data_IF_010604563712
#
_entry.id   IF_010604563712
#
_cell.length_a   1.000
_cell.length_b   1.000
_cell.length_c   1.000
_cell.angle_alpha   90.00
_cell.angle_beta   90.00
_cell.angle_gamma   90.00
#
_symmetry.space_group_name_H-M   'P 1'
#
loop_
_entity.id
_entity.type
_entity.pdbx_description
1 polymer ?
#
# COMPACT_ATOMS: atom_id res chain seq x y z
N UNK A 1 -4.10 3.34 10.27
CA UNK A 1 -4.06 2.12 10.42
C UNK A 1 -2.63 1.76 9.09
N UNK A 2 -1.82 0.56 8.87
CA UNK A 2 -1.30 -0.08 8.05
C UNK A 2 -2.04 -1.01 7.26
N UNK A 3 -1.98 -1.13 5.92
CA UNK A 3 -2.77 -1.99 4.87
C UNK A 3 -1.48 -2.87 4.19
N UNK A 4 -1.03 -3.52 3.86
CA UNK A 4 -0.40 -4.66 3.18
C UNK A 4 0.77 -4.49 4.22
N UNK A 5 0.88 -4.17 5.13
CA UNK A 5 2.69 -4.29 6.25
C UNK A 5 3.17 -5.84 6.56
N UNK A 6 4.05 -5.97 5.85
CA UNK A 6 5.10 -7.31 5.79
C UNK A 6 5.74 -7.02 7.73
N UNK A 7 5.06 -7.71 8.63
CA UNK A 7 5.53 -7.39 9.52
C UNK A 7 6.52 -8.32 10.40
N UNK A 8 7.15 -9.60 9.35
CA UNK A 8 8.40 -10.05 9.47
C UNK A 8 9.70 -9.47 9.06
N UNK A 9 10.12 -7.95 8.43
CA UNK A 9 10.54 -7.27 8.10
C UNK A 9 10.87 -6.37 9.09
N UNK A 10 9.83 -6.21 9.96
CA UNK A 10 10.08 -5.03 11.28
C UNK A 10 11.14 -5.23 12.35
N UNK A 11 11.65 -4.13 12.60
CA UNK A 11 12.66 -3.86 13.91
C UNK A 11 11.84 -3.73 15.25
N UNK A 12 13.23 -4.42 15.84
CA UNK A 12 11.88 -4.25 17.52
C UNK A 12 11.48 -2.54 17.48
N UNK A 13 12.51 -1.81 17.36
CA UNK A 13 11.56 -0.54 17.32
C UNK A 13 10.38 -0.20 16.26
N UNK A 14 10.42 -0.96 15.51
CA UNK A 14 9.10 -0.66 14.48
C UNK A 14 7.98 -0.80 15.38
N UNK A 15 8.09 -2.16 15.60
CA UNK A 15 7.19 -3.01 16.41
C UNK A 15 6.67 -2.21 17.73
N UNK A 16 7.64 -1.91 18.69
CA UNK A 16 7.06 -1.55 19.45
C UNK A 16 6.44 0.14 19.55
N UNK A 17 7.07 0.98 18.40
CA UNK A 17 6.08 2.02 18.17
C UNK A 17 4.73 1.57 17.48
N UNK A 18 4.81 0.72 16.93
CA UNK A 18 3.27 -0.04 16.25
C UNK A 18 2.29 -0.05 17.46
N UNK A 19 2.77 -0.94 18.81
CA UNK A 19 1.79 -1.30 19.97
C UNK A 19 1.91 -0.19 20.57
N UNK A 20 2.89 0.48 20.77
CA UNK A 20 2.65 1.61 21.91
C UNK A 20 1.13 2.63 21.25
N UNK A 21 1.74 2.98 19.95
CA UNK A 21 0.18 3.77 19.27
C UNK A 21 -0.76 2.79 19.11
N UNK A 22 -0.63 1.90 19.17
CA UNK A 22 -2.26 0.94 19.33
C UNK A 22 -2.71 1.21 18.02
N UNK A 23 -1.40 0.93 16.81
CA UNK A 23 -1.68 1.07 15.09
C UNK A 23 -2.16 -0.09 14.58
N UNK A 24 -3.67 0.05 14.19
CA UNK A 24 -4.08 -0.82 13.68
C UNK A 24 -2.91 -1.90 12.44
N UNK A 25 -2.75 -2.94 11.60
CA UNK A 25 -2.44 -3.83 10.27
C UNK A 25 -3.80 -4.60 10.26
N UNK A 26 -3.19 -4.36 8.52
CA UNK A 26 -4.25 -5.68 7.69
C UNK A 26 -3.00 -6.17 6.78
N UNK A 27 -2.28 -7.46 7.13
CA UNK A 27 -1.98 -8.12 6.64
C UNK A 27 -2.16 -7.68 4.73
N UNK A 28 -0.83 -8.23 3.69
CA UNK A 28 -1.22 -8.64 2.46
C UNK A 28 -2.69 -9.79 2.17
N UNK A 29 -2.12 -10.78 2.78
CA UNK A 29 -2.89 -12.09 2.91
C UNK A 29 -4.48 -11.77 3.39
N UNK A 30 -4.85 -10.96 4.18
CA UNK A 30 -5.91 -10.39 4.49
C UNK A 30 -6.63 -8.86 3.53
N UNK A 31 -5.47 -9.00 2.30
CA UNK A 31 -6.41 -8.09 1.48
C UNK A 31 -6.05 -8.41 -0.22
N UNK A 32 -6.00 -9.72 -0.11
CA UNK A 32 -6.15 -10.18 -1.70
C UNK A 32 -7.11 -10.61 -2.24
N UNK A 33 -8.34 -10.66 -1.84
CA UNK A 33 -9.67 -11.14 -2.23
C UNK A 33 -10.68 -9.75 -1.89
N UNK A 34 -10.44 -9.07 -0.63
CA UNK A 34 -11.85 -8.02 -0.56
C UNK A 34 -10.88 -7.29 0.52
N UNK A 35 -11.27 -6.08 1.02
CA UNK A 35 -11.43 -5.22 1.71
C UNK A 35 -11.62 -4.83 3.08
N UNK A 36 -12.72 -5.69 3.31
CA UNK A 36 -13.08 -6.36 4.76
C UNK A 36 -12.59 -5.64 6.22
N UNK A 37 -11.38 -6.25 6.00
CA UNK A 37 -10.48 -5.52 7.63
C UNK A 37 -10.66 -3.90 7.16
N UNK A 38 -10.12 -3.13 6.57
CA UNK A 38 -10.06 -1.41 6.14
C UNK A 38 -11.15 -1.41 6.45
N UNK A 39 -12.40 -1.49 5.86
CA UNK A 39 -13.52 -0.42 5.50
C UNK A 39 -14.04 -0.66 6.98
N UNK A 40 -14.42 -2.02 7.61
CA UNK A 40 -14.65 -2.52 9.00
C UNK A 40 -13.97 -1.09 10.14
N UNK A 41 -12.57 -1.26 9.92
CA UNK A 41 -11.59 -0.23 10.86
C UNK A 41 -12.27 1.12 10.86
N UNK A 42 -12.08 1.75 9.59
CA UNK A 42 -13.30 3.00 9.09
C UNK A 42 -14.51 2.99 9.40
N UNK A 43 -15.61 1.80 9.59
CA UNK A 43 -16.99 2.11 10.15
C UNK A 43 -16.60 2.16 11.83
N UNK A 44 -15.95 1.71 12.34
CA UNK A 44 -15.83 1.55 14.11
C UNK A 44 -15.29 2.71 14.66
N UNK A 45 -14.07 2.96 13.82
CA UNK A 45 -13.83 4.39 14.15
C UNK A 45 -14.18 5.93 14.03
N UNK A 46 -15.69 5.42 13.00
CA UNK A 46 -16.62 6.83 12.14
C UNK A 46 -15.51 7.50 11.65
N UNK A 47 -14.87 7.02 10.94
CA UNK A 47 -13.62 7.72 10.23
C UNK A 47 -14.37 8.28 9.11
N UNK A 48 -14.42 9.74 8.59
CA UNK A 48 -15.12 10.40 7.80
C UNK A 48 -14.56 11.25 6.42
N UNK A 49 -12.99 11.54 7.10
CA UNK A 49 -12.19 12.18 5.94
C UNK A 49 -10.80 10.95 6.66
N UNK A 50 -10.01 10.89 5.40
CA UNK A 50 -9.07 10.29 5.73
C UNK A 50 -7.75 10.77 4.59
N UNK A 51 -6.53 10.61 5.07
CA UNK A 51 -5.48 10.90 4.38
C UNK A 51 -4.68 9.56 4.03
N UNK A 52 -4.46 9.38 2.80
CA UNK A 52 -3.65 8.18 2.44
C UNK A 52 -2.65 7.87 1.85
N UNK A 53 -1.37 7.44 2.36
CA UNK A 53 -0.11 7.37 2.11
C UNK A 53 0.16 5.71 1.32
N UNK A 54 -0.05 6.21 -0.34
CA UNK A 54 0.54 4.80 -1.08
C UNK A 54 2.09 5.14 -0.93
N UNK A 55 2.57 4.10 -0.28
CA UNK A 55 3.65 3.47 -0.68
C UNK A 55 3.66 2.30 -1.89
N UNK A 56 4.74 2.67 -2.51
CA UNK A 56 4.60 1.66 -4.13
C UNK A 56 4.97 0.51 -3.46
N UNK A 57 5.94 0.16 -2.70
CA UNK A 57 6.74 -0.59 -1.99
C UNK A 57 5.77 -1.80 -1.67
N UNK A 58 4.57 -1.51 -1.19
CA UNK A 58 3.37 -2.57 -0.82
C UNK A 58 2.89 -3.53 -2.08
N UNK A 59 3.77 -3.12 -3.38
CA UNK A 59 3.61 -3.82 -4.65
C UNK A 59 4.43 -5.04 -4.93
N UNK A 60 3.92 -6.08 -5.64
CA UNK A 60 5.01 -7.05 -5.74
C UNK A 60 5.80 -6.72 -7.08
N UNK A 61 7.26 -6.62 -6.87
CA UNK A 61 8.46 -6.40 -7.89
C UNK A 61 7.81 -7.07 -8.91
N UNK A 62 7.90 -8.42 -9.22
CA UNK A 62 7.83 -9.14 -10.45
C UNK A 62 6.57 -8.87 -11.40
N UNK A 63 5.34 -8.30 -10.63
CA UNK A 63 4.37 -7.93 -11.68
C UNK A 63 4.14 -6.15 -11.37
N UNK A 64 4.60 -4.97 -10.71
CA UNK A 64 5.26 -4.02 -11.06
C UNK A 64 6.38 -3.26 -10.71
N UNK A 65 6.83 -2.95 -11.98
CA UNK A 65 8.49 -3.13 -11.88
C UNK A 65 9.18 -1.26 -11.74
N UNK A 66 8.40 -0.15 -11.39
CA UNK A 66 8.83 1.15 -10.63
C UNK A 66 9.00 0.82 -9.29
N UNK A 67 10.01 0.31 -8.81
CA UNK A 67 10.10 -0.23 -7.36
C UNK A 67 11.63 -0.34 -7.26
N UNK A 68 12.03 -0.16 -6.71
CA UNK A 68 13.63 -0.27 -5.71
C UNK A 68 14.17 -1.84 -6.08
N UNK A 69 13.29 -2.72 -6.22
CA UNK A 69 13.19 -4.15 -5.67
C UNK A 69 13.41 -4.73 -6.99
N UNK A 70 12.87 -3.86 -8.32
CA UNK A 70 12.56 -4.29 -9.39
C UNK A 70 13.95 -3.52 -10.38
N UNK A 71 14.93 -3.04 -9.76
CA UNK A 71 16.09 -2.67 -10.39
C UNK A 71 16.42 -3.20 -11.59
N UNK A 72 16.76 -2.31 -12.91
CA UNK A 72 17.35 -3.07 -13.73
C UNK A 72 19.08 -3.57 -13.30
N UNK A 73 19.60 -5.13 -12.96
CA UNK A 73 20.90 -4.60 -13.05
C UNK A 73 21.43 -4.32 -11.67
N UNK A 74 21.28 -4.39 -10.36
CA UNK A 74 21.04 -3.82 -8.86
C UNK A 74 22.55 -4.31 -8.63
N UNK A 75 22.98 -3.21 -8.31
CA UNK A 75 24.33 -3.47 -7.78
C UNK A 75 24.58 -4.24 -6.01
N UNK A 76 23.15 -4.24 -5.83
CA UNK A 76 22.79 -4.54 -4.26
C UNK A 76 21.33 -5.57 -4.50
N UNK A 77 20.97 -6.84 -3.78
CA UNK A 77 20.19 -7.79 -4.21
C UNK A 77 19.00 -7.28 -2.36
N UNK A 78 18.87 -5.94 -2.90
CA UNK A 78 17.64 -5.65 -2.08
C UNK A 78 16.29 -6.77 -1.48
N UNK A 79 16.28 -7.58 -2.29
CA UNK A 79 14.65 -8.59 -1.85
C UNK A 79 15.72 -9.02 -0.87
N UNK A 80 17.00 -9.93 -1.19
CA UNK A 80 17.87 -10.76 0.17
C UNK A 80 17.61 -9.99 1.75
N UNK A 81 17.62 -9.01 1.55
CA UNK A 81 17.80 -8.26 2.88
C UNK A 81 16.29 -7.25 3.69
N UNK A 82 15.54 -6.55 2.38
CA UNK A 82 14.21 -6.48 2.64
C UNK A 82 13.19 -7.42 2.43
N UNK A 83 11.80 -7.40 2.94
CA UNK A 83 10.09 -8.22 2.53
C UNK A 83 9.83 -7.30 1.56
N UNK A 84 9.43 -7.88 0.13
CA UNK A 84 9.05 -7.12 -1.09
C UNK A 84 7.48 -6.97 -0.55
N UNK A 85 6.68 -6.38 -1.36
CA UNK A 85 5.49 -6.21 -1.38
C UNK A 85 4.39 -7.88 -2.01
N UNK A 86 3.41 -7.77 -1.98
CA UNK A 86 2.72 -8.93 -2.08
C UNK A 86 1.18 -8.38 -2.84
N UNK A 87 0.87 -7.20 -2.66
CA UNK A 87 -0.03 -6.79 -3.87
C UNK A 87 0.47 -6.68 -5.38
N UNK A 88 -0.83 -6.46 -5.78
CA UNK A 88 -0.90 -6.02 -7.53
C UNK A 88 -1.35 -4.56 -7.30
N UNK A 89 -1.14 -3.86 -8.50
CA UNK A 89 -2.08 -2.45 -8.91
C UNK A 89 -3.52 -2.89 -8.92
N UNK A 90 -4.14 -4.17 -8.96
CA UNK A 90 -5.42 -4.50 -9.27
C UNK A 90 -6.52 -4.36 -7.75
N UNK A 91 -5.49 -5.13 -7.08
CA UNK A 91 -5.78 -5.30 -5.59
C UNK A 91 -5.84 -3.89 -5.08
N UNK A 92 -4.92 -3.06 -5.09
CA UNK A 92 -4.40 -2.01 -4.80
C UNK A 92 -5.62 -0.95 -5.06
N UNK A 93 -5.92 -0.62 -5.99
CA UNK A 93 -6.81 0.11 -6.72
C UNK A 93 -8.44 -0.35 -6.01
N UNK A 94 -8.34 -1.35 -5.78
CA UNK A 94 -9.82 -1.93 -5.72
C UNK A 94 -9.70 -1.94 -3.60
N UNK A 95 -8.79 -1.54 -3.54
CA UNK A 95 -8.56 -1.15 -1.92
C UNK A 95 -9.25 0.51 -1.87
N UNK A 96 -8.58 1.35 -2.51
CA UNK A 96 -8.54 2.27 -2.85
C UNK A 96 -10.05 2.95 -3.20
N UNK A 97 -10.55 2.39 -3.78
CA UNK A 97 -12.12 2.46 -4.30
C UNK A 97 -13.09 1.93 -3.38
N UNK A 98 -12.59 0.82 -2.34
CA UNK A 98 -13.68 0.59 -1.37
C UNK A 98 -13.34 1.22 -0.10
N UNK A 99 -12.65 2.15 -0.07
CA UNK A 99 -12.10 2.72 0.83
C UNK A 99 -12.97 4.26 0.82
N UNK A 100 -12.92 4.76 -0.69
CA UNK A 100 -13.72 6.02 -0.86
C UNK A 100 -15.07 5.89 -1.10
N UNK A 101 -15.56 4.93 -1.46
CA UNK A 101 -17.09 3.97 -0.75
C UNK A 101 -17.12 4.15 0.30
N UNK A 102 -17.05 4.50 1.39
CA UNK A 102 -16.93 4.46 3.01
C UNK A 102 -16.87 5.81 3.59
N UNK A 103 -15.85 6.20 3.12
CA UNK A 103 -15.24 7.93 3.54
C UNK A 103 -14.29 8.80 2.37
N UNK A 104 -14.84 10.05 2.72
CA UNK A 104 -14.20 10.81 2.03
C UNK A 104 -12.39 10.74 1.97
N UNK A 105 -11.36 10.45 0.51
CA UNK A 105 -10.13 10.57 0.85
C UNK A 105 -9.86 12.31 0.64
N UNK A 106 -9.89 12.74 1.31
CA UNK A 106 -9.13 14.30 1.54
C UNK A 106 -7.82 14.78 0.50
N UNK A 107 -7.03 13.76 0.65
CA UNK A 107 -5.35 13.50 0.63
C UNK A 107 -4.68 12.01 0.01
N UNK A 108 -4.20 12.06 -1.24
CA UNK A 108 -3.58 10.70 -1.37
C UNK A 108 -1.84 11.17 -1.82
N UNK A 109 -1.03 10.75 -0.71
CA UNK A 109 0.73 11.06 -1.46
C UNK A 109 0.64 9.65 -1.93
N UNK A 110 1.87 9.41 -2.75
CA UNK A 110 2.82 8.12 -3.55
C UNK A 110 3.94 8.65 -3.14
N UNK A 111 4.78 7.12 -2.78
CA UNK A 111 5.78 7.21 -2.46
C UNK A 111 6.49 5.94 -3.20
N UNK A 112 8.16 6.07 -3.49
CA UNK A 112 8.53 5.15 -3.92
C UNK A 112 8.58 4.81 -5.37
N UNK A 113 8.35 5.43 -6.12
CA UNK A 113 7.96 5.48 -7.30
C UNK A 113 9.26 5.44 -8.46
N UNK A 114 9.99 4.78 -8.89
CA UNK A 114 11.24 4.15 -9.76
C UNK A 114 11.00 4.32 -11.32
N UNK A 115 11.52 5.25 -12.19
CA UNK A 115 11.32 5.03 -13.38
C UNK A 115 11.29 4.06 -14.28
N UNK A 116 11.66 2.85 -14.04
CA UNK A 116 11.61 1.79 -14.74
C UNK A 116 10.00 1.67 -15.38
N UNK A 117 9.02 1.53 -15.18
CA UNK A 117 7.83 1.29 -15.58
C UNK A 117 6.43 2.47 -15.47
N UNK A 118 7.12 3.42 -16.13
CA UNK A 118 6.19 4.76 -15.72
C UNK A 118 5.02 4.37 -16.40
N UNK A 119 5.02 3.22 -17.63
CA UNK A 119 3.39 3.28 -18.04
C UNK A 119 2.50 2.50 -17.19
N UNK A 120 2.98 1.69 -16.23
CA UNK A 120 2.13 0.95 -15.96
C UNK A 120 1.09 1.80 -14.80
N UNK A 121 2.40 2.61 -13.28
CA UNK A 121 1.90 3.72 -12.86
C UNK A 121 0.85 4.67 -13.59
N UNK A 122 0.87 5.10 -14.63
CA UNK A 122 0.58 6.01 -15.48
C UNK A 122 -0.93 5.53 -15.69
N UNK A 123 -1.30 4.04 -16.19
CA UNK A 123 -2.33 3.59 -16.16
C UNK A 123 -3.32 3.38 -14.91
N UNK A 124 -2.62 3.44 -13.66
CA UNK A 124 -2.90 3.09 -12.08
C UNK A 124 -3.64 4.04 -12.00
N UNK A 125 -2.87 5.34 -12.05
CA UNK A 125 -2.89 6.50 -11.76
C UNK A 125 -4.69 7.15 -12.25
N UNK A 126 -4.74 7.00 -13.98
CA UNK A 126 -5.94 7.39 -14.38
C UNK A 126 -7.49 6.92 -13.74
N UNK A 127 -7.02 5.74 -13.13
CA UNK A 127 -8.21 5.24 -12.64
C UNK A 127 -8.27 4.80 -10.88
N UNK A 128 -7.45 6.22 -10.04
CA UNK A 128 -7.77 6.94 -8.64
C UNK A 128 -8.90 7.54 -8.57
N UNK A 129 -10.06 7.19 -7.96
CA UNK A 129 -11.23 8.09 -7.46
C UNK A 129 -11.16 9.04 -7.60
N UNK A 130 -10.40 9.38 -6.83
CA UNK A 130 -9.68 10.78 -6.41
C UNK A 130 -9.11 11.75 -7.56
N UNK A 131 -8.81 11.09 -8.59
CA UNK A 131 -8.20 12.01 -9.78
C UNK A 131 -9.15 11.86 -11.36
N UNK A 132 -10.52 11.18 -10.89
CA UNK A 132 -11.55 11.56 -11.75
C UNK A 132 -13.08 12.03 -11.54
N UNK A 133 -12.76 12.99 -10.48
CA UNK A 133 -13.77 13.73 -10.22
C UNK A 133 -14.62 14.72 -10.99
#
# INVERSE_FOLDING_TARGET
>A
MYAGLIEEGLTEQESSVISDLGLQIARPEELYENSDRITRWIKEQNIRKLAVHLDLDVLNPDVFRSLLFAEPEPEFDWQAVYPVGKLNLAQTLRIIRDVSAETEIVIIGITEHLPWDAWNLKEFLKKLPILNE
#
